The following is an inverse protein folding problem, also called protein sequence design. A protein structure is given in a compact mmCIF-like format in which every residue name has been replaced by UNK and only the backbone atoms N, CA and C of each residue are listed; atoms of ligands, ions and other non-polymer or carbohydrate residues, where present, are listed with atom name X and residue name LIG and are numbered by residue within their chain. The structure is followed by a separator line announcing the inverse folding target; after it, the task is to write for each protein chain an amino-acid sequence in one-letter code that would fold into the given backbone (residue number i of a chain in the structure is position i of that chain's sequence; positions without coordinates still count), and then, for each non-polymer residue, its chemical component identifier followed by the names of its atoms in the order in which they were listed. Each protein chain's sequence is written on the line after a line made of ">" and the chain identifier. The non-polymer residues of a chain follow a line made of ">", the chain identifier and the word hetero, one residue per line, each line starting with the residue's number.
data_IF_272052615628
#
_entry.id   IF_272052615628
#
_cell.length_a   1.000
_cell.length_b   1.000
_cell.length_c   1.000
_cell.angle_alpha   90.00
_cell.angle_beta   90.00
_cell.angle_gamma   90.00
#
_symmetry.space_group_name_H-M   'P 1'
#
loop_
_entity.id
_entity.type
_entity.pdbx_description
1 polymer ?
#
# COMPACT_ATOMS: atom_id res chain seq x y z
N UNK A 1 6.08 32.90 7.40
CA UNK A 1 6.68 32.10 8.66
C UNK A 1 6.54 30.39 8.12
N UNK A 2 8.01 30.24 7.04
CA UNK A 2 8.79 29.17 6.80
C UNK A 2 10.44 29.18 7.34
N UNK A 3 10.22 29.87 7.96
CA UNK A 3 12.10 30.17 8.83
C UNK A 3 11.84 29.58 10.20
N UNK A 4 11.04 29.21 11.06
CA UNK A 4 11.50 28.76 12.36
C UNK A 4 11.96 26.93 12.64
N UNK A 5 11.17 26.36 11.39
CA UNK A 5 11.97 24.81 11.64
C UNK A 5 13.59 24.66 11.41
N UNK A 6 13.63 25.83 10.34
CA UNK A 6 15.31 25.29 10.35
C UNK A 6 15.98 25.77 11.85
N UNK A 7 15.47 26.75 12.47
CA UNK A 7 16.28 26.76 13.97
C UNK A 7 16.49 25.48 14.87
N UNK A 8 15.14 24.33 14.60
CA UNK A 8 15.20 23.52 15.97
C UNK A 8 16.67 22.57 15.30
N UNK A 9 17.02 21.85 16.15
CA UNK A 9 18.07 21.10 16.17
C UNK A 9 17.24 19.67 15.02
N UNK A 10 18.49 18.82 15.12
CA UNK A 10 17.80 17.45 14.22
C UNK A 10 17.06 16.52 14.73
N UNK A 11 17.49 16.60 16.23
CA UNK A 11 16.62 15.90 17.07
C UNK A 11 15.64 16.43 17.33
N UNK A 12 15.20 17.37 17.57
CA UNK A 12 13.91 18.19 17.69
C UNK A 12 12.99 17.80 16.39
N UNK A 13 13.41 18.29 14.98
CA UNK A 13 12.65 17.79 14.37
C UNK A 13 12.67 16.49 14.23
N UNK A 14 12.97 15.52 14.35
CA UNK A 14 12.97 14.23 14.53
C UNK A 14 11.69 13.91 15.61
N UNK A 15 12.03 14.30 16.37
CA UNK A 15 10.29 14.36 17.85
C UNK A 15 9.66 14.57 17.23
N UNK A 16 9.34 16.06 16.13
CA UNK A 16 8.24 16.68 15.81
C UNK A 16 7.78 15.55 14.96
N UNK A 17 8.34 14.82 14.06
CA UNK A 17 7.99 14.12 13.20
C UNK A 17 7.48 13.09 13.53
N UNK A 18 7.61 12.43 14.16
CA UNK A 18 7.53 11.31 15.07
C UNK A 18 6.19 11.41 15.99
N UNK A 19 6.46 12.43 16.89
CA UNK A 19 5.04 12.79 17.49
C UNK A 19 3.69 12.75 16.49
N UNK A 20 4.08 13.58 15.49
CA UNK A 20 2.91 13.90 14.48
C UNK A 20 2.55 12.73 13.92
N UNK A 21 3.63 11.43 13.57
CA UNK A 21 2.91 10.14 12.85
C UNK A 21 2.33 9.48 14.24
N UNK A 22 2.62 9.75 15.58
CA UNK A 22 1.82 9.04 16.72
C UNK A 22 3.14 8.10 16.43
N UNK A 23 4.21 7.83 16.48
CA UNK A 23 5.17 6.88 16.19
C UNK A 23 6.04 7.13 17.90
N UNK A 24 6.45 5.81 18.68
CA UNK A 24 7.72 6.21 19.64
C UNK A 24 8.56 6.00 18.85
N UNK A 25 10.00 6.63 19.37
CA UNK A 25 11.50 6.23 18.95
C UNK A 25 12.19 5.13 19.23
N UNK A 26 11.69 4.46 20.04
CA UNK A 26 12.03 2.81 20.56
C UNK A 26 11.70 1.89 19.87
N UNK A 27 10.60 2.19 18.69
CA UNK A 27 10.36 1.07 17.92
C UNK A 27 10.81 1.35 16.96
N UNK A 28 11.91 2.43 16.20
CA UNK A 28 12.48 2.28 15.18
C UNK A 28 14.18 1.79 15.25
N UNK A 29 14.25 1.78 16.95
CA UNK A 29 15.96 1.43 17.06
C UNK A 29 16.46 0.68 16.28
N UNK A 30 15.75 -1.00 15.89
CA UNK A 30 16.13 -2.21 14.97
C UNK A 30 15.76 -1.78 13.67
N UNK A 31 15.14 -0.58 13.06
CA UNK A 31 14.88 -0.59 11.97
C UNK A 31 15.96 0.18 11.36
N UNK A 32 15.79 -0.18 10.05
CA UNK A 32 16.98 0.75 8.93
C UNK A 32 16.69 2.34 8.79
N UNK A 33 17.79 2.95 8.62
CA UNK A 33 17.33 4.23 8.30
C UNK A 33 16.83 4.66 7.32
N UNK A 34 16.55 3.93 6.20
CA UNK A 34 16.36 3.73 4.98
C UNK A 34 14.68 3.35 5.11
N UNK A 35 14.42 2.65 6.06
CA UNK A 35 13.03 2.05 6.48
C UNK A 35 12.58 3.28 7.66
N UNK A 36 12.71 4.01 7.85
CA UNK A 36 12.49 4.46 9.76
C UNK A 36 11.27 5.09 9.00
N UNK A 37 11.42 6.00 8.18
CA UNK A 37 10.10 6.68 7.33
C UNK A 37 8.74 5.73 7.19
N UNK A 38 9.26 5.09 6.06
CA UNK A 38 8.03 4.01 5.63
C UNK A 38 7.99 3.62 6.84
N UNK A 39 8.53 2.18 8.00
CA UNK A 39 7.96 2.19 8.84
C UNK A 39 6.51 2.77 10.12
N UNK A 40 7.70 4.57 10.01
CA UNK A 40 6.68 4.96 10.41
C UNK A 40 5.01 5.72 9.93
N UNK A 41 4.99 5.89 8.66
CA UNK A 41 4.12 6.16 8.08
C UNK A 41 3.28 4.66 7.95
N UNK A 42 3.58 3.49 7.90
CA UNK A 42 2.78 2.92 8.20
C UNK A 42 1.82 2.31 9.34
N UNK A 43 3.35 2.52 10.58
CA UNK A 43 2.35 2.63 11.82
C UNK A 43 1.13 3.95 11.99
N UNK A 44 1.41 4.66 11.31
CA UNK A 44 0.51 5.63 11.12
C UNK A 44 -0.86 5.16 10.36
N UNK A 45 -0.81 4.47 9.30
CA UNK A 45 -1.84 4.56 8.57
C UNK A 45 -2.73 3.06 8.97
N UNK A 46 -1.82 2.33 9.92
CA UNK A 46 -3.22 1.01 10.55
C UNK A 46 -3.39 1.80 11.81
N UNK A 47 -3.32 2.86 12.23
CA UNK A 47 -3.75 3.25 13.53
C UNK A 47 -5.59 4.13 13.09
N UNK A 48 -5.63 4.34 12.07
CA UNK A 48 -6.62 4.87 11.09
C UNK A 48 -7.89 3.66 11.06
N UNK A 49 -8.69 3.56 11.79
CA UNK A 49 -9.93 2.97 11.33
C UNK A 49 -10.21 2.85 9.69
N UNK A 50 -10.11 4.23 8.85
CA UNK A 50 -10.17 3.70 7.67
C UNK A 50 -9.77 3.14 6.45
N UNK A 51 -8.49 2.55 7.00
CA UNK A 51 -7.68 1.63 6.24
C UNK A 51 -7.96 0.33 6.00
N UNK A 52 -9.32 -0.54 6.61
CA UNK A 52 -9.69 -1.74 6.27
C UNK A 52 -8.93 -2.74 6.08
N UNK A 53 -7.27 -2.68 6.82
CA UNK A 53 -6.46 -3.57 6.46
C UNK A 53 -6.40 -5.05 7.00
N UNK A 54 -6.17 -5.29 6.03
CA UNK A 54 -6.13 -6.84 7.20
C UNK A 54 -4.58 -7.35 6.94
N UNK A 55 -4.33 -8.78 7.81
CA UNK A 55 -2.89 -9.08 8.10
C UNK A 55 -2.23 -9.40 6.91
N UNK A 56 -2.50 -9.94 6.01
CA UNK A 56 -2.21 -10.04 4.84
C UNK A 56 -1.80 -9.05 4.14
N UNK A 57 -2.51 -7.93 4.30
CA UNK A 57 -1.97 -6.63 3.21
C UNK A 57 -0.59 -5.60 3.72
N UNK A 58 -0.81 -5.51 5.36
CA UNK A 58 0.33 -6.03 6.30
C UNK A 58 1.26 -6.82 5.97
N UNK A 59 1.58 -8.33 6.09
CA UNK A 59 2.70 -8.68 5.68
C UNK A 59 2.88 -8.27 4.19
N UNK A 60 2.25 -8.13 2.85
CA UNK A 60 2.74 -7.97 1.84
C UNK A 60 3.84 -6.59 1.70
N UNK A 61 3.31 -5.89 2.25
CA UNK A 61 3.38 -4.18 2.04
C UNK A 61 4.86 -4.57 2.88
N UNK A 62 5.35 -5.30 3.99
CA UNK A 62 6.49 -5.21 4.49
C UNK A 62 7.06 -6.38 3.89
N UNK A 63 6.90 -7.20 3.24
CA UNK A 63 7.95 -7.86 2.69
C UNK A 63 8.40 -7.03 1.16
N UNK A 64 7.16 -6.81 0.83
CA UNK A 64 7.80 -6.02 -0.94
C UNK A 64 8.61 -4.81 -0.38
N UNK A 65 9.00 -4.37 1.20
CA UNK A 65 10.11 -3.41 1.30
C UNK A 65 11.30 -3.63 1.61
N UNK A 66 11.29 -5.31 1.31
CA UNK A 66 12.36 -6.51 1.32
C UNK A 66 13.09 -6.02 0.16
N UNK A 67 12.82 -5.68 -0.77
CA UNK A 67 13.00 -5.42 -2.08
C UNK A 67 14.63 -4.40 -2.50
N UNK A 68 14.71 -3.43 -1.80
CA UNK A 68 15.86 -2.56 -1.75
C UNK A 68 16.82 -3.36 -0.42
N UNK A 69 16.88 -3.49 0.41
CA UNK A 69 17.70 -4.66 1.44
C UNK A 69 18.23 -5.94 0.99
N UNK A 70 16.99 -6.44 0.00
CA UNK A 70 17.75 -7.81 -0.62
C UNK A 70 18.41 -7.51 -1.73
N UNK A 71 18.45 -6.52 -2.02
CA UNK A 71 19.16 -6.31 -3.90
C UNK A 71 20.98 -5.17 -3.00
N UNK A 72 20.75 -4.65 -2.07
CA UNK A 72 21.97 -3.86 -1.51
C UNK A 72 23.09 -4.96 -0.90
N UNK A 73 22.04 -6.68 -0.58
CA UNK A 73 22.45 -7.47 -0.52
C UNK A 73 23.32 -8.32 -1.04
N UNK A 74 22.68 -8.22 -2.16
CA UNK A 74 23.19 -9.01 -3.35
C UNK A 74 24.27 -8.51 -4.02
N UNK A 75 24.50 -6.93 -4.37
CA UNK A 75 25.06 -6.12 -4.60
C UNK A 75 26.97 -5.70 -4.25
N UNK A 76 26.62 -6.30 -3.11
CA UNK A 76 27.36 -5.76 -1.63
C UNK A 76 28.90 -6.79 -2.61
N UNK A 77 30.19 -5.83 -2.19
CA UNK A 77 31.18 -6.90 -3.29
C UNK A 77 31.76 -7.42 -2.18
N UNK A 78 32.01 -7.51 -0.89
CA UNK A 78 32.70 -8.14 0.03
C UNK A 78 31.91 -9.71 0.47
N UNK A 79 31.38 -10.20 0.40
CA UNK A 79 30.98 -12.28 0.77
C UNK A 79 30.58 -13.14 -0.40
N UNK A 80 31.42 -13.90 -0.80
CA UNK A 80 30.95 -15.04 -1.49
C UNK A 80 30.58 -16.11 -0.49
N UNK A 81 29.57 -15.59 0.48
CA UNK A 81 29.31 -16.40 1.61
C UNK A 81 28.03 -17.28 0.69
N UNK A 82 27.19 -18.54 1.18
CA UNK A 82 26.16 -19.18 0.88
C UNK A 82 25.21 -18.13 1.47
N UNK A 83 25.37 -17.54 2.35
CA UNK A 83 23.53 -16.70 2.74
C UNK A 83 23.57 -15.61 1.59
N UNK A 84 24.40 -15.32 0.37
CA UNK A 84 24.15 -14.42 -0.51
C UNK A 84 23.60 -15.10 -1.88
N UNK A 85 23.25 -16.17 -1.15
CA UNK A 85 22.41 -17.36 -2.55
C UNK A 85 21.11 -17.41 -2.43
N UNK A 86 20.80 -17.54 -1.30
CA UNK A 86 20.13 -17.19 -0.22
C UNK A 86 18.92 -16.12 -0.39
N UNK A 87 19.78 -15.10 -0.57
CA UNK A 87 19.06 -13.06 -0.64
C UNK A 87 18.84 -13.17 -1.98
N UNK A 88 19.35 -13.74 -3.26
CA UNK A 88 19.44 -13.84 -4.65
C UNK A 88 17.80 -14.69 -4.88
N UNK A 89 18.08 -15.99 -4.81
CA UNK A 89 16.98 -16.98 -4.72
C UNK A 89 15.44 -16.31 -3.93
N UNK A 90 15.42 -15.40 -3.03
CA UNK A 90 14.54 -15.03 -2.37
C UNK A 90 13.98 -13.64 -3.41
N UNK A 91 15.05 -12.76 -3.63
CA UNK A 91 14.69 -11.77 -4.93
C UNK A 91 14.26 -12.14 -6.32
N UNK A 92 14.81 -13.64 -6.95
CA UNK A 92 14.25 -13.91 -8.25
C UNK A 92 12.58 -14.35 -7.95
N UNK A 93 12.37 -14.82 -6.71
CA UNK A 93 10.86 -15.81 -5.94
C UNK A 93 10.07 -13.96 -6.50
N UNK A 94 10.68 -12.97 -5.70
CA UNK A 94 9.99 -11.36 -5.68
C UNK A 94 9.53 -11.18 -7.33
N UNK A 95 10.68 -11.28 -8.09
CA UNK A 95 10.57 -10.88 -9.34
C UNK A 95 9.95 -11.62 -10.33
N UNK A 96 9.65 -13.08 -9.74
CA UNK A 96 8.52 -14.19 -10.24
C UNK A 96 7.43 -13.62 -9.80
N UNK A 97 6.92 -13.44 -9.01
CA UNK A 97 5.49 -12.88 -7.92
C UNK A 97 5.24 -11.73 -8.82
N UNK A 98 6.05 -10.45 -9.29
CA UNK A 98 6.02 -9.30 -9.48
C UNK A 98 5.32 -9.32 -11.21
N UNK A 99 6.07 -10.36 -11.88
CA UNK A 99 5.99 -10.73 -13.47
C UNK A 99 4.66 -11.52 -13.76
N UNK A 100 4.30 -12.41 -12.79
CA UNK A 100 3.17 -13.09 -12.92
C UNK A 100 1.61 -12.28 -12.74
N UNK A 101 2.27 -11.21 -11.90
CA UNK A 101 0.90 -10.32 -11.73
C UNK A 101 0.45 -9.21 -12.64
N UNK A 102 0.95 -9.00 -13.76
CA UNK A 102 1.15 -8.05 -15.11
C UNK A 102 -0.10 -8.04 -15.72
N UNK A 103 -0.51 -6.75 -15.86
CA UNK A 103 -1.56 -6.16 -16.57
C UNK A 103 -2.58 -7.20 -17.46
N UNK A 104 -3.83 -7.88 -16.85
CA UNK A 104 -4.47 -8.96 -17.54
C UNK A 104 -5.21 -9.53 -16.69
N UNK A 105 -4.30 -10.30 -15.34
CA UNK A 105 -5.20 -10.75 -14.26
C UNK A 105 -6.17 -9.98 -13.71
N UNK A 106 -7.27 -10.46 -12.97
CA UNK A 106 -8.43 -10.09 -13.01
C UNK A 106 -7.90 -8.65 -11.80
N UNK A 107 -7.86 -7.93 -11.36
CA UNK A 107 -7.33 -6.92 -10.55
C UNK A 107 -8.12 -7.00 -9.47
N UNK A 108 -7.51 -6.84 -7.73
CA UNK A 108 -8.53 -7.08 -6.43
C UNK A 108 -8.46 -5.58 -6.31
N UNK A 109 -9.73 -5.08 -6.71
CA UNK A 109 -10.13 -3.22 -6.67
C UNK A 109 -9.73 -2.87 -4.69
N UNK A 110 -10.11 -3.90 -4.07
CA UNK A 110 -9.82 -3.87 -2.64
C UNK A 110 -8.54 -3.47 -2.12
N UNK A 111 -7.70 -4.58 -2.75
CA UNK A 111 -6.39 -5.03 -2.09
C UNK A 111 -5.81 -3.62 -2.82
N UNK A 112 -6.03 -2.89 -3.64
CA UNK A 112 -6.03 -1.88 -4.87
C UNK A 112 -6.01 -0.60 -3.78
N UNK A 113 -7.02 0.07 -3.31
CA UNK A 113 -7.66 0.82 -2.82
C UNK A 113 -7.15 0.89 -1.31
N UNK A 114 -6.76 -0.58 -0.77
CA UNK A 114 -5.77 -0.37 0.44
C UNK A 114 -4.68 0.22 0.46
N UNK A 115 -3.75 -0.47 -0.74
CA UNK A 115 -2.58 -0.11 -0.79
C UNK A 115 -2.41 1.70 -1.87
N UNK A 116 -3.63 1.86 -2.24
CA UNK A 116 -3.47 3.34 -2.67
C UNK A 116 -3.44 4.43 -1.51
N UNK A 117 -4.44 4.02 -0.13
CA UNK A 117 -4.49 4.86 1.47
C UNK A 117 -3.31 4.91 1.49
N UNK A 118 -2.33 3.56 1.74
CA UNK A 118 -1.24 3.93 1.95
C UNK A 118 -0.45 4.60 1.73
N UNK A 119 -0.11 4.23 0.09
CA UNK A 119 0.60 5.43 -0.99
C UNK A 119 0.46 6.96 -0.38
N UNK A 120 -1.01 7.31 -0.24
CA UNK A 120 -1.19 8.49 -0.09
C UNK A 120 -0.62 8.63 1.26
N UNK A 121 -1.00 8.09 2.46
CA UNK A 121 -0.20 7.99 3.83
C UNK A 121 1.42 8.24 3.91
N UNK A 122 2.11 7.78 3.30
CA UNK A 122 3.36 7.99 2.63
C UNK A 122 3.40 9.09 2.32
N UNK A 123 3.06 9.36 0.83
CA UNK A 123 3.37 10.92 -0.14
C UNK A 123 3.24 12.06 1.25
N UNK A 124 2.10 12.28 2.05
CA UNK A 124 1.84 12.84 3.24
C UNK A 124 2.86 12.65 4.09
N UNK A 125 3.55 11.46 4.99
CA UNK A 125 5.05 11.47 5.37
C UNK A 125 6.06 12.15 4.80
N UNK A 126 6.33 11.95 3.72
CA UNK A 126 7.58 12.40 3.02
C UNK A 126 7.17 13.96 2.85
N UNK A 127 6.32 14.56 2.43
CA UNK A 127 5.96 16.18 2.47
C UNK A 127 6.69 16.67 3.97
N UNK A 128 5.56 15.92 4.93
CA UNK A 128 6.04 16.57 6.69
C UNK A 128 7.75 16.05 6.48
N UNK A 129 8.37 15.42 6.24
CA UNK A 129 9.45 14.93 6.75
C UNK A 129 10.18 15.97 5.58
N UNK A 130 9.94 16.71 4.35
CA UNK A 130 10.94 17.45 3.64
C UNK A 130 10.45 19.17 4.33
N UNK A 131 8.94 19.35 4.58
CA UNK A 131 8.86 20.38 5.63
C UNK A 131 9.54 20.81 7.10
N UNK A 132 10.04 19.38 7.45
CA UNK A 132 10.56 19.41 8.93
C UNK A 132 12.21 19.58 8.39
N UNK A 133 12.55 19.86 7.10
CA UNK A 133 13.88 19.46 6.36
C UNK A 133 14.30 18.09 6.60
N UNK A 134 13.86 17.16 6.17
CA UNK A 134 14.40 15.46 5.90
C UNK A 134 14.84 15.55 7.27
N UNK A 135 13.97 15.10 8.43
CA UNK A 135 14.97 14.33 10.14
C UNK A 135 15.18 12.79 9.63
N UNK A 136 14.62 12.25 8.83
CA UNK A 136 14.47 11.04 8.46
C UNK A 136 14.79 10.63 7.29
N UNK A 137 15.73 10.10 6.60
CA UNK A 137 16.22 9.46 4.95
C UNK A 137 14.67 9.77 4.31
N UNK A 138 15.04 9.78 2.83
CA UNK A 138 13.83 9.58 1.91
C UNK A 138 13.65 8.28 1.61
N UNK A 139 13.16 7.47 1.68
CA UNK A 139 13.06 6.38 1.03
C UNK A 139 13.35 5.98 -0.33
N UNK A 140 14.13 5.22 -1.12
CA UNK A 140 14.08 4.94 -2.70
C UNK A 140 12.38 4.56 -3.07
N UNK A 141 12.18 4.81 -3.76
CA UNK A 141 10.49 4.46 -3.99
C UNK A 141 10.39 3.52 -4.94
N UNK A 142 11.50 3.36 -6.00
CA UNK A 142 11.67 2.30 -7.07
C UNK A 142 11.80 0.92 -6.54
N UNK A 143 12.98 1.05 -5.25
CA UNK A 143 13.26 0.19 -4.42
C UNK A 143 12.32 -0.14 -3.14
N UNK A 144 11.24 0.26 -2.66
CA UNK A 144 10.28 -0.02 -1.13
C UNK A 144 9.00 -0.40 -2.05
N UNK A 145 8.53 0.34 -2.99
CA UNK A 145 7.67 -0.46 -3.27
C UNK A 145 7.47 -0.77 -5.18
N UNK A 146 6.43 -1.73 -5.25
CA UNK A 146 5.82 -1.93 -6.78
C UNK A 146 4.39 -3.09 -6.44
N UNK A 147 2.99 -2.11 -6.88
CA UNK A 147 1.92 -2.70 -7.05
C UNK A 147 1.58 -3.88 -7.19
N UNK A 148 2.00 -4.09 -8.51
CA UNK A 148 2.38 -5.74 -9.23
C UNK A 148 3.08 -6.83 -8.17
N UNK A 149 4.36 -6.39 -7.29
CA UNK A 149 4.89 -7.48 -6.21
C UNK A 149 3.90 -7.43 -5.02
N UNK A 150 3.40 -6.56 -4.32
CA UNK A 150 2.50 -6.59 -3.36
C UNK A 150 1.16 -7.21 -3.63
N UNK A 151 0.85 -6.93 -4.69
CA UNK A 151 -0.82 -7.67 -4.94
C UNK A 151 -0.13 -8.94 -5.58
N UNK A 152 0.85 -9.48 -6.03
CA UNK A 152 0.78 -11.01 -6.20
C UNK A 152 1.40 -11.59 -4.98
N UNK A 153 1.86 -10.83 -4.00
CA UNK A 153 2.47 -11.60 -2.66
C UNK A 153 1.03 -11.65 -1.80
N UNK A 154 -0.14 -10.68 -1.97
CA UNK A 154 -1.54 -10.81 -1.07
C UNK A 154 -1.85 -11.91 -1.54
N UNK A 155 -1.68 -12.06 -3.07
CA UNK A 155 -2.46 -13.36 -3.34
C UNK A 155 -2.08 -14.98 -3.01
N UNK A 156 -0.91 -14.84 -2.86
CA UNK A 156 0.39 -16.28 -2.08
C UNK A 156 -0.49 -16.50 -0.94
N UNK A 157 0.13 -15.09 0.08
CA UNK A 157 -0.25 -15.16 1.51
C UNK A 157 -1.97 -15.92 1.49
N UNK A 158 -2.81 -15.47 0.77
CA UNK A 158 -4.08 -16.18 0.76
C UNK A 158 -4.31 -17.34 0.29
N UNK A 159 -3.59 -17.69 -0.44
CA UNK A 159 -3.99 -19.08 -0.90
C UNK A 159 -3.15 -20.16 -0.22
N UNK A 160 -1.89 -20.01 0.37
CA UNK A 160 -1.48 -21.62 1.08
C UNK A 160 -0.21 -20.76 1.69
N UNK A 161 0.63 -19.95 1.05
CA UNK A 161 1.89 -19.39 1.28
C UNK A 161 1.73 -18.45 2.80
N UNK A 162 3.08 -19.69 4.22
CA UNK A 162 3.28 -18.23 4.77
C UNK A 162 4.29 -18.14 4.58
N UNK A 163 3.97 -16.46 5.17
CA UNK A 163 5.59 -15.81 5.54
C UNK A 163 6.80 -15.96 5.89
N UNK A 164 6.39 -17.45 6.83
CA UNK A 164 7.90 -17.91 7.25
C UNK A 164 8.33 -19.32 6.35
N UNK A 165 7.91 -19.33 5.33
CA UNK A 165 8.64 -20.38 4.10
C UNK A 165 8.65 -19.59 2.98
N UNK A 166 7.94 -18.16 2.90
CA UNK A 166 8.75 -17.25 1.89
C UNK A 166 10.12 -16.90 2.06
N UNK A 167 10.56 -16.92 3.61
CA UNK A 167 11.25 -16.02 4.16
C UNK A 167 12.68 -17.31 4.42
N UNK A 168 12.00 -18.45 4.26
CA UNK A 168 12.97 -19.81 4.58
C UNK A 168 14.15 -19.89 4.01
N UNK A 169 14.23 -19.21 2.70
CA UNK A 169 15.73 -18.99 2.04
C UNK A 169 16.92 -17.99 2.59
N UNK A 170 16.24 -16.87 3.61
CA UNK A 170 17.58 -16.14 3.39
C UNK A 170 16.73 -15.47 4.91
N UNK A 171 17.83 -16.05 6.19
CA UNK A 171 17.68 -15.70 7.31
C UNK A 171 18.03 -14.13 8.03
N UNK A 172 18.59 -13.80 7.05
CA UNK A 172 19.23 -11.87 7.18
C UNK A 172 17.49 -10.97 7.00
N UNK A 173 16.45 -11.45 5.79
CA UNK A 173 15.63 -10.75 5.15
C UNK A 173 14.43 -11.26 6.07
N UNK A 174 14.91 -12.86 6.74
CA UNK A 174 13.65 -13.13 8.21
C UNK A 174 13.59 -11.89 9.06
N UNK A 175 14.86 -12.21 9.78
CA UNK A 175 15.49 -11.11 10.82
C UNK A 175 14.82 -9.67 10.58
N UNK A 176 14.98 -9.24 9.41
CA UNK A 176 14.54 -7.66 8.55
C UNK A 176 12.92 -7.84 9.39
N UNK A 177 12.25 -8.75 8.30
CA UNK A 177 11.05 -8.46 8.54
C UNK A 177 10.26 -9.06 10.12
N UNK A 178 11.03 -9.60 11.00
CA UNK A 178 10.72 -9.63 12.26
C UNK A 178 10.55 -8.37 12.87
N UNK A 179 11.37 -7.87 12.72
CA UNK A 179 11.66 -6.29 13.24
C UNK A 179 11.25 -4.95 12.97
N UNK A 180 10.36 -5.36 11.51
CA UNK A 180 9.65 -4.76 10.22
C UNK A 180 8.07 -4.63 10.79
N UNK A 181 7.71 -5.93 11.33
CA UNK A 181 6.67 -6.94 11.65
C UNK A 181 6.01 -6.30 13.01
N UNK A 182 7.28 -6.32 13.93
CA UNK A 182 7.07 -6.03 15.66
C UNK A 182 6.97 -4.65 15.74
N UNK A 183 7.79 -4.08 15.09
CA UNK A 183 7.59 -2.80 14.99
C UNK A 183 6.11 -1.92 14.12
N UNK A 184 5.77 -2.60 13.66
CA UNK A 184 4.11 -2.17 13.50
C UNK A 184 3.35 -2.62 13.93
N UNK A 185 3.37 -4.20 14.46
CA UNK A 185 2.15 -4.77 15.02
C UNK A 185 1.88 -4.11 16.74
N UNK A 186 2.52 -3.18 17.41
CA UNK A 186 2.76 -2.48 18.63
C UNK A 186 1.13 -1.22 17.93
N UNK A 187 0.82 -1.02 16.92
CA UNK A 187 0.05 0.18 16.12
C UNK A 187 -1.30 -0.30 15.67
N UNK A 188 -0.90 -1.67 15.42
CA UNK A 188 -2.33 -2.15 14.30
C UNK A 188 -3.37 -2.67 15.20
N UNK A 189 -4.72 -2.54 14.78
CA UNK A 189 -6.13 -3.06 15.78
C UNK A 189 -5.42 -4.37 16.09
N UNK A 190 -6.39 -4.49 17.35
CA UNK A 190 -5.95 -6.21 17.80
C UNK A 190 -6.88 -7.02 16.79
N UNK A 191 -8.06 -6.76 16.14
CA UNK A 191 -8.73 -6.93 15.44
C UNK A 191 -8.45 -7.40 13.92
N UNK A 192 -6.96 -6.68 13.58
CA UNK A 192 -6.11 -7.17 12.33
C UNK A 192 -5.58 -8.53 12.68
N UNK A 193 -5.06 -9.74 13.83
CA UNK A 193 -4.48 -10.39 14.69
C UNK A 193 -5.34 -11.18 14.99
N UNK A 194 -6.89 -10.95 15.10
CA UNK A 194 -7.52 -12.12 15.27
C UNK A 194 -7.94 -12.98 14.39
N UNK A 195 -8.33 -14.08 14.70
CA UNK A 195 -8.84 -15.40 13.59
C UNK A 195 -10.00 -14.84 13.46
N UNK A 196 -10.92 -14.90 12.26
CA UNK A 196 -11.80 -14.66 12.16
C UNK A 196 -13.09 -15.15 13.09
N UNK A 197 -13.36 -14.72 14.26
CA UNK A 197 -14.35 -15.53 15.07
C UNK A 197 -15.75 -15.52 13.83
N UNK A 198 -16.46 -16.84 14.29
CA UNK A 198 -17.57 -16.51 13.37
C UNK A 198 -18.76 -16.12 13.64
N UNK A 199 -18.65 -14.91 13.09
CA UNK A 199 -20.13 -13.70 13.43
C UNK A 199 -21.36 -14.43 13.08
N UNK A 200 -21.91 -14.69 13.92
CA UNK A 200 -23.27 -14.97 13.34
C UNK A 200 -23.99 -13.70 13.71
N UNK A 201 -24.03 -13.31 11.84
CA UNK A 201 -24.61 -12.47 11.83
C UNK A 201 -26.59 -12.85 12.01
N UNK A 202 -27.23 -12.55 13.19
CA UNK A 202 -28.17 -12.11 13.83
C UNK A 202 -29.18 -11.79 12.57
N UNK A 203 -29.38 -12.46 11.63
CA UNK A 203 -30.66 -12.45 10.59
C UNK A 203 -31.75 -11.46 10.94
N UNK A 204 -31.61 -10.16 10.79
CA UNK A 204 -32.97 -9.22 10.69
C UNK A 204 -34.08 -9.96 9.95
N UNK A 205 -34.81 -10.22 10.73
CA UNK A 205 -36.14 -10.93 10.14
C UNK A 205 -36.33 -9.69 9.23
N UNK A 206 -37.23 -9.88 8.03
CA UNK A 206 -38.08 -9.37 7.16
C UNK A 206 -39.52 -9.07 8.00
N UNK A 207 -40.04 -8.50 8.24
CA UNK A 207 -41.41 -8.17 8.51
C UNK A 207 -41.67 -7.86 7.08
N UNK A 208 -42.33 -8.84 6.80
CA UNK A 208 -43.57 -9.48 5.39
C UNK A 208 -44.84 -7.91 5.93
N UNK A 209 -45.27 -6.82 5.18
CA UNK A 209 -46.54 -6.31 4.99
C UNK A 209 -46.99 -6.94 3.78
N UNK A 210 -47.71 -7.31 2.99
CA UNK A 210 -48.40 -7.42 2.05
C UNK A 210 -49.29 -5.88 1.46
N UNK A 211 -49.43 -5.61 0.48
CA UNK A 211 -50.27 -4.94 -0.34
C UNK A 211 -49.96 -4.97 -2.22
N UNK A 212 -50.59 -5.40 -3.44
CA UNK A 212 -51.05 -5.48 -4.38
C UNK A 212 -50.95 -3.77 -4.83
N UNK A 213 -50.55 -3.38 -6.44
CA UNK A 213 -51.19 -4.00 -6.91
C UNK A 213 -49.91 -3.87 -9.00
N UNK A 214 -50.53 -4.20 -9.65
CA UNK A 214 -50.09 -4.79 -11.13
C UNK A 214 -50.01 -3.23 -12.09
N UNK A 215 -48.96 -2.92 -12.53
CA UNK A 215 -49.25 -2.46 -13.75
C UNK A 215 -48.00 -2.74 -14.89
N UNK A 216 -48.22 -2.89 -16.17
CA UNK A 216 -47.36 -3.23 -17.23
C UNK A 216 -46.91 -2.56 -17.56
N UNK A 217 -46.12 -1.76 -18.58
CA UNK A 217 -45.66 -1.56 -20.31
C UNK A 217 -44.69 -0.71 -20.32
N UNK A 218 -43.11 -1.23 -20.92
CA UNK A 218 -42.01 -0.43 -21.14
C UNK A 218 -41.85 0.48 -21.79
N UNK A 219 -41.05 1.53 -21.65
CA UNK A 219 -40.36 2.51 -22.53
C UNK A 219 -38.72 3.03 -22.33
N UNK A 220 -38.02 3.48 -23.22
CA UNK A 220 -36.59 3.27 -23.57
C UNK A 220 -36.64 4.84 -22.96
N UNK A 221 -35.35 5.43 -21.99
CA UNK A 221 -35.02 6.73 -22.18
C UNK A 221 -33.82 7.31 -20.97
N UNK A 222 -32.93 7.08 -20.98
CA UNK A 222 -31.94 8.37 -21.08
C UNK A 222 -31.77 9.04 -19.76
N UNK A 223 -30.58 9.22 -19.40
CA UNK A 223 -29.61 10.29 -18.69
C UNK A 223 -29.90 11.28 -17.60
N UNK A 224 -29.01 10.50 -16.71
CA UNK A 224 -28.74 11.27 -15.83
C UNK A 224 -27.14 11.09 -15.29
N UNK A 225 -26.15 11.56 -15.12
CA UNK A 225 -24.59 11.63 -14.97
C UNK A 225 -24.67 12.05 -13.63
N UNK A 226 -24.16 11.24 -12.28
CA UNK A 226 -23.96 11.66 -11.27
C UNK A 226 -22.21 11.87 -11.16
N UNK A 227 -21.62 12.98 -11.98
CA UNK A 227 -20.14 12.88 -11.61
C UNK A 227 -20.10 13.86 -10.67
N UNK A 228 -19.50 12.59 -9.28
CA UNK A 228 -19.01 12.95 -8.25
C UNK A 228 -17.36 13.44 -7.91
N UNK A 229 -17.37 14.81 -7.85
CA UNK A 229 -15.77 15.29 -7.99
C UNK A 229 -15.25 15.14 -7.16
N UNK A 230 -14.23 13.70 -7.02
CA UNK A 230 -12.93 13.48 -6.68
C UNK A 230 -11.72 13.52 -8.03
N UNK A 231 -11.66 13.69 -8.60
CA UNK A 231 -10.94 14.08 -9.69
C UNK A 231 -10.11 15.27 -10.24
N UNK A 232 -9.20 15.33 -9.64
CA UNK A 232 -8.26 16.60 -9.75
C UNK A 232 -7.54 16.51 -11.43
N UNK A 233 -7.69 15.77 -11.83
CA UNK A 233 -7.22 15.83 -13.10
C UNK A 233 -8.02 15.63 -14.39
N UNK A 234 -8.95 16.11 -14.07
CA UNK A 234 -10.66 15.60 -14.84
C UNK A 234 -10.51 16.35 -15.60
N UNK A 235 -9.63 17.87 -15.74
CA UNK A 235 -9.64 19.05 -16.58
C UNK A 235 -8.56 19.02 -17.58
N UNK A 236 -7.79 17.89 -17.63
CA UNK A 236 -7.14 18.21 -18.73
C UNK A 236 -7.32 17.36 -19.94
N UNK A 237 -9.18 16.66 -19.71
CA UNK A 237 -9.41 15.52 -21.36
C UNK A 237 -9.92 16.53 -22.04
N UNK A 238 -9.35 18.13 -22.40
CA UNK A 238 -10.06 18.23 -23.65
C UNK A 238 -9.86 17.75 -24.92
N UNK A 239 -11.14 16.99 -25.43
CA UNK A 239 -11.22 16.75 -26.69
C UNK A 239 -10.67 17.69 -27.90
N UNK A 240 -10.01 16.83 -29.15
CA UNK A 240 -9.81 17.66 -29.95
C UNK A 240 -10.30 16.70 -30.75
N UNK A 241 -12.14 16.62 -31.54
CA UNK A 241 -12.16 16.43 -32.29
C UNK A 241 -12.88 16.96 -33.18
N UNK A 242 -12.91 17.93 -33.72
CA UNK A 242 -12.86 18.42 -35.19
C UNK A 242 -12.99 17.40 -36.51
N UNK A 243 -13.90 16.87 -36.49
CA UNK A 243 -14.85 16.65 -37.71
C UNK A 243 -14.19 16.14 -39.70
N UNK A 244 -14.44 15.08 -39.63
CA UNK A 244 -14.14 15.13 -40.62
C UNK A 244 -15.56 14.70 -41.23
N UNK A 245 -16.27 15.15 -42.23
CA UNK A 245 -17.58 14.34 -42.85
C UNK A 245 -17.70 15.25 -44.26
N UNK A 246 -17.25 14.60 -45.29
CA UNK A 246 -17.18 14.62 -46.66
C UNK A 246 -18.94 15.08 -47.18
N UNK A 247 -18.72 16.31 -47.92
CA UNK A 247 -19.88 15.94 -49.05
C UNK A 247 -19.21 16.76 -50.26
N UNK A 248 -19.75 15.59 -51.52
CA UNK A 248 -19.29 15.81 -52.74
C UNK A 248 -20.15 17.17 -53.36
N UNK A 249 -19.45 17.13 -54.59
CA UNK A 249 -19.64 17.79 -56.20
C UNK A 249 -20.13 19.19 -56.46
N UNK A 250 -19.37 19.55 -57.60
CA UNK A 250 -19.92 20.69 -58.72
C UNK A 250 -19.55 21.56 -59.04
N UNK A 251 -18.79 21.81 -60.26
CA UNK A 251 -18.29 22.85 -60.78
C UNK A 251 -17.14 23.46 -60.54
#
# INVERSE_FOLDING_TARGET
>A
MFGMYFQLSLAKRQILLLDTLKVKRTVLESIPSSLKLPISVSCYWLQHTESKAKLHHLQALLLGMLMGPLHAIITSPDKEDLREDGARMLYEEFQRVKEQTRPGTRLDLDTAHIFCQWQCCLQMGMYLNQLLSTPLPEPDLTRLYSGSLVHGLCQQLLTSASVESLLSMCPKAKQLYEHLFNATRSYAPAELFLPKGKSNSKRRQKKHSTSWSKNRVGTTSDTRCLYEGSNRFGLLMVENLEEQTEVSELE
#
